data_IF_731183394329
#
_entry.id   IF_731183394329
#
_cell.length_a   1.000
_cell.length_b   1.000
_cell.length_c   1.000
_cell.angle_alpha   90.00
_cell.angle_beta   90.00
_cell.angle_gamma   90.00
#
_symmetry.space_group_name_H-M   'P 1'
#
loop_
_entity.id
_entity.type
_entity.pdbx_description
1 polymer ?
#
# COMPACT_ATOMS: atom_id res chain seq x y z
N UNK A 1 -3.16 -10.43 -7.37
CA UNK A 1 -1.97 -9.65 -7.08
C UNK A 1 -0.74 -10.25 -7.77
N UNK A 2 -0.28 -10.23 -8.14
CA UNK A 2 1.30 -10.19 -8.68
C UNK A 2 2.22 -10.09 -7.43
N UNK A 3 2.21 -10.95 -6.49
CA UNK A 3 3.13 -11.08 -5.28
C UNK A 3 4.81 -10.97 -5.58
N UNK A 4 4.99 -11.85 -6.96
CA UNK A 4 6.99 -11.85 -7.01
C UNK A 4 7.00 -9.98 -7.64
N UNK A 5 6.20 -9.81 -8.36
CA UNK A 5 6.80 -8.64 -9.19
C UNK A 5 6.68 -7.47 -8.10
N UNK A 6 5.67 -7.46 -7.20
CA UNK A 6 5.56 -6.53 -6.02
C UNK A 6 7.06 -6.88 -5.09
N UNK A 7 7.12 -7.88 -4.43
CA UNK A 7 8.73 -8.41 -3.57
C UNK A 7 9.50 -7.63 -4.71
N UNK A 8 9.85 -7.86 -5.80
CA UNK A 8 10.67 -7.64 -6.72
C UNK A 8 11.01 -6.13 -6.66
N UNK A 9 9.89 -5.73 -6.95
CA UNK A 9 10.28 -3.67 -6.85
C UNK A 9 10.40 -3.04 -5.53
N UNK A 10 9.73 -3.55 -4.06
CA UNK A 10 9.86 -3.53 -3.16
C UNK A 10 11.52 -3.61 -2.61
N UNK A 11 12.34 -5.11 -3.22
CA UNK A 11 13.66 -5.39 -3.12
C UNK A 11 14.62 -4.09 -3.64
N UNK A 12 14.31 -3.96 -5.14
CA UNK A 12 14.76 -3.06 -5.90
C UNK A 12 14.68 -1.42 -4.97
N UNK A 13 14.02 -0.84 -4.56
CA UNK A 13 13.57 0.13 -3.84
C UNK A 13 14.83 0.21 -2.68
N UNK A 14 14.55 -0.79 -2.00
CA UNK A 14 15.34 -1.02 -0.81
C UNK A 14 16.47 -0.66 -1.52
N UNK A 15 17.21 -0.97 -2.16
CA UNK A 15 18.60 -1.12 -2.33
C UNK A 15 19.17 0.41 -3.37
N UNK A 16 18.11 0.72 -3.74
CA UNK A 16 17.71 2.17 -4.51
C UNK A 16 16.83 3.64 -3.86
N UNK A 17 16.55 3.78 -2.41
CA UNK A 17 15.76 3.94 -2.12
C UNK A 17 16.34 5.80 -2.60
N UNK A 18 16.22 6.36 -3.75
CA UNK A 18 16.29 7.48 -3.73
C UNK A 18 15.59 8.43 -5.24
N UNK A 19 15.31 9.30 -5.23
CA UNK A 19 14.49 10.03 -6.15
C UNK A 19 14.55 9.75 -7.69
N UNK A 20 16.31 10.17 -7.93
CA UNK A 20 16.21 9.75 -8.91
C UNK A 20 16.08 7.96 -9.70
N UNK A 21 16.12 7.35 -8.58
CA UNK A 21 16.04 6.20 -9.23
C UNK A 21 14.35 5.54 -9.62
N UNK A 22 13.76 6.18 -7.96
CA UNK A 22 12.30 6.08 -8.24
C UNK A 22 11.79 6.62 -9.63
N UNK A 23 12.38 8.36 -10.49
CA UNK A 23 11.64 8.46 -11.18
C UNK A 23 12.01 8.03 -12.50
N UNK A 24 13.01 7.06 -12.59
CA UNK A 24 12.99 5.78 -13.91
C UNK A 24 12.12 4.77 -13.74
N UNK A 25 12.16 4.66 -12.35
CA UNK A 25 10.98 3.45 -12.48
C UNK A 25 9.99 3.37 -12.13
N UNK A 26 9.22 4.56 -12.40
CA UNK A 26 7.90 5.06 -11.57
C UNK A 26 7.07 3.95 -12.32
N UNK A 27 6.89 3.82 -13.80
CA UNK A 27 5.99 3.27 -14.61
C UNK A 27 5.91 1.72 -13.55
N UNK A 28 6.77 0.94 -13.24
CA UNK A 28 6.89 0.12 -12.38
C UNK A 28 6.32 -0.07 -11.21
N UNK A 29 6.74 1.30 -10.43
CA UNK A 29 5.89 1.32 -8.94
C UNK A 29 4.36 1.55 -9.45
N UNK A 30 3.62 2.28 -10.50
CA UNK A 30 2.52 2.20 -10.98
C UNK A 30 1.89 1.05 -11.43
N UNK A 31 2.51 0.32 -11.74
CA UNK A 31 1.60 -1.27 -11.96
C UNK A 31 1.23 -2.05 -10.70
N UNK A 32 3.10 -1.90 -9.83
CA UNK A 32 2.86 -2.52 -8.54
C UNK A 32 1.43 -2.18 -7.74
N UNK A 33 1.81 -0.88 -7.67
CA UNK A 33 0.89 0.30 -7.14
C UNK A 33 -0.97 -0.69 -7.60
N UNK A 34 -1.09 -0.77 -8.95
CA UNK A 34 -1.97 -0.96 -9.12
C UNK A 34 -2.65 -2.71 -8.62
N UNK A 35 -1.80 -3.17 -9.09
CA UNK A 35 -1.87 -4.78 -8.92
C UNK A 35 -1.91 -4.75 -7.32
N UNK A 36 -1.82 -4.36 -6.66
CA UNK A 36 -1.76 -4.23 -5.22
C UNK A 36 -3.39 -3.77 -4.57
N UNK A 37 -3.33 -2.97 -4.96
CA UNK A 37 -5.02 -2.72 -4.92
C UNK A 37 -5.94 -2.87 -5.48
N UNK A 38 -5.60 -3.72 -7.04
CA UNK A 38 -6.88 -4.94 -7.22
C UNK A 38 -6.83 -5.93 -6.15
N UNK A 39 -5.76 -6.41 -5.72
CA UNK A 39 -5.58 -7.55 -4.72
C UNK A 39 -6.71 -6.84 -3.40
N UNK A 40 -6.22 -5.69 -2.84
CA UNK A 40 -6.88 -5.02 -1.38
C UNK A 40 -8.12 -4.89 -2.14
N UNK A 41 -8.75 -4.74 -3.09
CA UNK A 41 -10.46 -4.88 -3.85
C UNK A 41 -11.35 -6.33 -3.74
N UNK A 42 -10.30 -7.22 -3.68
CA UNK A 42 -10.36 -8.57 -3.55
C UNK A 42 -10.76 -9.03 -2.64
N UNK A 43 -9.40 -8.54 -1.84
CA UNK A 43 -9.74 -8.70 0.18
C UNK A 43 -11.22 -8.33 0.60
N UNK A 44 -11.22 -7.05 0.37
CA UNK A 44 -12.55 -6.27 0.85
C UNK A 44 -13.99 -6.93 0.39
N UNK A 45 -13.44 -7.47 -0.91
CA UNK A 45 -15.10 -8.08 -1.05
C UNK A 45 -14.73 -9.82 -0.57
N UNK A 46 -14.01 -9.84 -0.11
CA UNK A 46 -14.51 -11.50 0.50
C UNK A 46 -14.46 -11.57 1.87
N UNK A 47 -14.10 -10.07 2.85
CA UNK A 47 -14.52 -9.99 4.16
C UNK A 47 -16.12 -9.39 4.08
N UNK A 48 -16.68 -8.51 3.11
CA UNK A 48 -17.89 -8.39 3.45
C UNK A 48 -19.05 -9.28 3.46
N UNK A 49 -18.19 -10.61 3.10
CA UNK A 49 -19.02 -11.62 3.00
C UNK A 49 -19.30 -12.13 4.05
N UNK A 50 -19.04 -11.85 5.15
CA UNK A 50 -18.91 -11.95 6.90
C UNK A 50 -18.82 -10.31 7.38
N UNK A 51 -18.57 -9.41 7.31
CA UNK A 51 -18.23 -8.32 7.79
C UNK A 51 -18.89 -7.16 6.73
N UNK A 52 -20.40 -7.09 6.39
CA UNK A 52 -21.00 -6.49 5.59
C UNK A 52 -20.78 -4.61 5.66
N UNK A 53 -20.22 -4.26 6.93
CA UNK A 53 -19.96 -3.03 7.35
C UNK A 53 -18.95 -2.45 6.30
N UNK A 54 -17.62 -2.96 5.87
CA UNK A 54 -16.44 -2.33 5.37
C UNK A 54 -16.90 -2.62 3.26
N UNK A 55 -18.44 -3.18 3.14
CA UNK A 55 -18.55 -3.28 1.80
C UNK A 55 -18.75 -1.77 0.98
N UNK A 56 -18.77 -0.96 1.74
CA UNK A 56 -18.39 0.35 0.81
C UNK A 56 -17.06 0.91 0.46
N UNK A 57 -16.02 0.06 0.99
CA UNK A 57 -15.20 0.78 0.46
C UNK A 57 -14.18 0.46 -0.20
N UNK A 58 -13.63 1.02 -0.94
CA UNK A 58 -12.25 0.66 -2.27
C UNK A 58 -11.23 0.66 -1.40
N UNK A 59 -10.05 -0.28 -2.46
CA UNK A 59 -8.74 -0.09 -2.56
C UNK A 59 -8.62 1.47 -1.67
N UNK A 60 -9.06 2.58 -2.64
CA UNK A 60 -8.20 3.80 -3.01
C UNK A 60 -8.52 4.21 -0.94
N UNK A 61 -9.16 4.06 -0.24
CA UNK A 61 -9.73 4.40 0.83
C UNK A 61 -9.25 3.77 1.80
N UNK A 62 -8.11 3.03 1.85
CA UNK A 62 -7.56 1.72 2.47
C UNK A 62 -6.04 1.52 2.58
N UNK A 63 -5.53 2.20 1.58
CA UNK A 63 -3.95 1.66 0.99
C UNK A 63 -3.50 3.19 1.58
N UNK A 64 -2.04 3.32 2.12
CA UNK A 64 -1.22 3.85 2.51
C UNK A 64 -0.46 4.57 1.57
N UNK A 65 -0.21 5.57 1.73
CA UNK A 65 1.11 6.59 0.62
C UNK A 65 2.44 5.65 0.86
N UNK A 66 2.80 5.54 -0.51
CA UNK A 66 4.51 5.13 -0.09
C UNK A 66 5.27 5.91 0.32
N UNK A 67 5.10 7.23 0.14
CA UNK A 67 6.22 8.30 0.58
C UNK A 67 6.10 8.47 2.24
N UNK A 68 8.10 8.37 2.55
CA UNK A 68 8.29 8.71 3.90
C UNK A 68 7.99 9.69 4.59
N UNK A 69 7.74 10.22 5.54
CA UNK A 69 7.37 11.15 6.08
C UNK A 69 8.84 11.15 7.03
N UNK A 70 9.82 12.40 6.45
CA UNK A 70 10.97 12.19 6.90
C UNK A 70 11.72 13.17 8.01
N UNK A 71 10.68 13.80 8.22
CA UNK A 71 10.91 15.27 9.10
C UNK A 71 12.09 14.92 10.18
N UNK A 72 11.13 13.89 10.81
CA UNK A 72 11.52 13.72 12.16
C UNK A 72 12.54 12.33 12.30
N UNK A 73 12.98 11.74 11.31
CA UNK A 73 13.77 10.88 11.17
C UNK A 73 15.13 10.87 11.19
N UNK A 74 15.75 10.12 11.28
CA UNK A 74 17.29 10.27 11.06
C UNK A 74 17.75 9.05 9.50
N UNK A 75 16.96 8.09 9.10
CA UNK A 75 16.93 7.94 7.94
C UNK A 75 15.94 8.57 7.27
N UNK A 76 16.72 9.18 6.12
CA UNK A 76 15.75 10.30 5.09
C UNK A 76 15.50 9.51 3.95
N UNK A 77 16.03 8.33 3.65
CA UNK A 77 15.41 7.55 2.74
C UNK A 77 13.86 8.13 2.58
N UNK A 78 13.15 8.32 0.96
CA UNK A 78 11.83 8.90 0.89
C UNK A 78 11.13 7.88 1.03
N UNK A 79 10.97 6.30 0.17
CA UNK A 79 10.09 5.97 0.29
C UNK A 79 9.77 4.45 1.51
N UNK A 80 8.73 4.27 1.14
CA UNK A 80 8.22 2.78 2.07
C UNK A 80 9.22 1.84 1.37
N UNK A 81 9.46 0.77 1.79
CA UNK A 81 9.87 -0.51 1.64
C UNK A 81 8.79 -1.61 1.68
N UNK A 82 7.46 -1.02 2.05
CA UNK A 82 6.68 -2.15 1.69
C UNK A 82 5.21 -1.11 1.72
N UNK A 83 4.09 -2.23 0.86
CA UNK A 83 2.96 -1.60 0.55
C UNK A 83 2.33 -1.94 2.08
N UNK A 84 1.13 -1.09 2.37
CA UNK A 84 0.17 -1.48 3.27
C UNK A 84 -1.33 -0.97 3.02
N UNK A 85 -2.10 -1.91 3.79
CA UNK A 85 -3.56 -0.98 3.52
C UNK A 85 -4.10 -1.47 4.92
N UNK A 86 -5.13 -0.69 5.66
CA UNK A 86 -5.69 -1.06 6.74
C UNK A 86 -7.59 -0.92 6.38
N UNK A 87 -8.09 -2.11 5.90
CA UNK A 87 -9.74 -1.75 5.62
C UNK A 87 -10.02 -1.69 7.44
N UNK A 88 -11.21 -0.64 7.23
CA UNK A 88 -11.82 0.03 8.49
C UNK A 88 -12.74 0.81 8.03
N UNK A 89 -14.49 0.48 8.41
CA UNK A 89 -15.33 1.11 8.17
C UNK A 89 -15.41 2.66 8.13
N UNK A 90 -14.94 2.64 9.21
CA UNK A 90 -14.93 4.87 9.94
C UNK A 90 -12.96 5.33 9.08
N UNK A 91 -12.51 4.60 8.05
CA UNK A 91 -11.44 4.94 7.10
C UNK A 91 -10.15 4.44 8.27
N UNK A 92 -9.33 4.45 7.23
CA UNK A 92 -7.66 4.49 7.80
C UNK A 92 -6.64 5.11 8.79
N UNK A 93 -7.19 6.16 9.21
CA UNK A 93 -6.41 6.67 10.28
C UNK A 93 -7.93 6.64 11.58
N UNK A 94 -9.15 5.88 11.43
CA UNK A 94 -9.44 5.77 12.89
C UNK A 94 -9.08 4.61 13.91
N UNK A 95 -9.64 5.18 14.98
CA UNK A 95 -9.07 4.09 16.27
C UNK A 95 -10.07 2.85 16.28
N UNK A 96 -11.05 2.91 15.35
CA UNK A 96 -11.85 1.53 15.79
C UNK A 96 -10.93 0.42 14.96
N UNK A 97 -11.58 -0.96 15.11
CA UNK A 97 -10.82 -2.35 14.88
C UNK A 97 -11.24 -2.24 13.26
N UNK A 98 -10.09 -3.10 12.72
CA UNK A 98 -9.84 -2.81 11.15
C UNK A 98 -9.30 -4.22 10.77
N UNK A 99 -8.78 -4.43 9.64
CA UNK A 99 -8.22 -5.37 8.82
C UNK A 99 -6.53 -4.85 8.62
N UNK A 100 -5.61 -5.28 8.82
CA UNK A 100 -4.44 -4.43 8.14
C UNK A 100 -3.77 -5.42 7.30
N UNK A 101 -3.41 -4.87 7.20
CA UNK A 101 -2.58 -5.62 5.39
C UNK A 101 -1.18 -5.35 5.13
#
# INVERSE_FOLDING_TARGET
>A
MNSKRILSFLNDIAANNNRAWFLTHKDEYMACKADFEKGIDQLIHAIAQFDPSIAHLSAKDCVYRFYRDVRFSSDKSPYKRHFGAYICAKGKKSFYGGYYI
#
